data_IF_253001024242
#
_entry.id   IF_253001024242
#
_cell.length_a   1.000
_cell.length_b   1.000
_cell.length_c   1.000
_cell.angle_alpha   90.00
_cell.angle_beta   90.00
_cell.angle_gamma   90.00
#
_symmetry.space_group_name_H-M   'P 1'
#
loop_
_entity.id
_entity.type
_entity.pdbx_description
1 polymer ?
#
# COMPACT_ATOMS: atom_id res chain seq x y z
N UNK A 1 4.92 -16.14 -5.85
CA UNK A 1 4.03 -16.01 -5.26
C UNK A 1 2.97 -14.94 -6.11
N UNK A 2 1.60 -15.32 -5.65
CA UNK A 2 0.48 -14.67 -6.28
C UNK A 2 -0.41 -14.04 -5.09
N UNK A 3 -1.23 -12.67 -5.71
CA UNK A 3 -2.16 -12.32 -4.49
C UNK A 3 -3.41 -12.54 -5.26
N UNK A 4 -4.41 -11.97 -4.13
CA UNK A 4 -5.92 -11.71 -4.74
C UNK A 4 -6.49 -10.87 -4.12
N UNK A 5 -7.64 -10.42 -5.05
CA UNK A 5 -8.47 -9.43 -4.61
C UNK A 5 -8.85 -9.34 -3.32
N UNK A 6 -8.78 -8.31 -2.32
CA UNK A 6 -9.30 -8.45 -1.26
C UNK A 6 -8.17 -8.88 0.31
N UNK A 7 -6.98 -8.60 -0.38
CA UNK A 7 -5.56 -9.25 0.37
C UNK A 7 -4.99 -7.87 0.66
N UNK A 8 -4.00 -7.86 1.76
CA UNK A 8 -3.21 -6.94 1.63
C UNK A 8 -2.05 -7.35 1.18
N UNK A 9 -1.15 -5.95 0.91
CA UNK A 9 -0.41 -6.19 -0.56
C UNK A 9 0.47 -4.56 -0.03
N UNK A 10 1.79 -4.89 -0.48
CA UNK A 10 2.40 -3.72 -0.45
C UNK A 10 2.61 -3.55 -1.84
N UNK A 11 2.32 -2.05 -2.91
CA UNK A 11 2.75 -1.57 -4.33
C UNK A 11 4.12 -0.43 -3.87
N UNK A 12 4.62 -0.84 -5.10
CA UNK A 12 5.62 0.41 -5.23
C UNK A 12 5.56 0.82 -6.50
N UNK A 13 5.70 2.36 -7.02
CA UNK A 13 5.43 3.33 -8.30
C UNK A 13 6.79 4.54 -8.33
N UNK A 14 7.79 3.92 -9.05
CA UNK A 14 8.61 5.43 -9.63
C UNK A 14 7.70 6.41 -9.63
N UNK A 15 7.71 7.81 -8.68
CA UNK A 15 7.00 8.96 -8.97
C UNK A 15 8.33 9.98 -10.15
N UNK A 16 9.35 9.86 -9.55
CA UNK A 16 10.26 10.52 -10.20
C UNK A 16 11.90 9.54 -10.57
N UNK A 17 11.81 9.31 -11.83
CA UNK A 17 13.22 8.51 -12.72
C UNK A 17 14.22 9.27 -11.80
N UNK A 18 15.66 9.20 -11.28
CA UNK A 18 16.93 9.92 -11.28
C UNK A 18 16.92 11.04 -11.76
N UNK A 19 17.10 11.21 -13.50
CA UNK A 19 16.75 12.32 -14.34
C UNK A 19 16.41 13.75 -14.15
N UNK A 20 14.67 13.04 -13.95
CA UNK A 20 13.86 14.12 -13.15
C UNK A 20 14.04 14.46 -11.65
N UNK A 21 15.11 14.20 -10.70
CA UNK A 21 15.36 14.79 -9.59
C UNK A 21 15.51 16.26 -9.36
N UNK A 22 15.03 17.12 -8.75
CA UNK A 22 15.41 18.34 -8.84
C UNK A 22 17.08 18.80 -8.40
N UNK A 23 17.81 20.01 -8.95
CA UNK A 23 19.17 20.02 -9.19
C UNK A 23 20.10 20.24 -7.43
N UNK A 24 19.02 20.69 -6.70
CA UNK A 24 18.88 21.40 -5.35
C UNK A 24 19.60 20.23 -4.15
N UNK A 25 18.90 19.01 -4.20
CA UNK A 25 19.02 17.83 -3.61
C UNK A 25 20.53 17.23 -3.41
N UNK A 26 21.10 16.85 -2.32
CA UNK A 26 22.22 15.53 -2.83
C UNK A 26 22.91 15.15 -4.03
N UNK A 27 23.83 14.64 -4.33
CA UNK A 27 24.22 14.11 -5.36
C UNK A 27 23.89 12.46 -5.71
N UNK A 28 24.35 11.58 -4.42
CA UNK A 28 23.47 10.63 -3.91
C UNK A 28 22.21 10.50 -3.60
N UNK A 29 21.21 11.61 -3.56
CA UNK A 29 20.26 11.50 -3.47
C UNK A 29 19.36 11.61 -4.77
N UNK A 30 19.77 12.40 -5.59
CA UNK A 30 19.76 12.65 -7.23
C UNK A 30 19.92 10.94 -7.82
N UNK A 31 21.02 10.11 -7.57
CA UNK A 31 21.11 9.03 -8.48
C UNK A 31 20.29 8.20 -8.26
N UNK A 32 19.55 8.57 -6.83
CA UNK A 32 18.49 7.29 -7.34
C UNK A 32 17.02 7.37 -7.10
N UNK A 33 15.91 6.43 -7.83
CA UNK A 33 14.88 7.14 -8.02
C UNK A 33 13.93 7.63 -7.15
N UNK A 34 12.89 8.68 -6.86
CA UNK A 34 12.02 8.97 -5.96
C UNK A 34 10.68 7.53 -5.83
N UNK A 35 11.21 6.84 -4.75
CA UNK A 35 9.56 5.94 -5.03
C UNK A 35 8.60 6.16 -4.08
N UNK A 36 7.29 5.60 -4.31
CA UNK A 36 6.31 5.27 -3.89
C UNK A 36 5.91 4.27 -3.40
N UNK A 37 6.19 3.73 -2.00
CA UNK A 37 5.28 2.33 -1.31
C UNK A 37 4.14 2.73 -0.86
N UNK A 38 2.87 1.50 -1.08
CA UNK A 38 1.83 1.71 -0.49
C UNK A 38 1.53 0.54 0.24
N UNK A 39 1.05 0.37 1.42
CA UNK A 39 -0.03 -0.62 1.45
C UNK A 39 -1.01 -0.51 1.70
N UNK A 40 -2.09 -1.58 1.70
CA UNK A 40 -3.50 -1.40 0.72
C UNK A 40 -3.98 -2.97 0.58
N UNK A 41 -5.33 -2.95 0.58
CA UNK A 41 -5.96 -3.74 -0.03
C UNK A 41 -5.83 -3.83 -1.58
N UNK A 42 -5.47 -4.89 -1.76
CA UNK A 42 -5.94 -5.60 -3.31
C UNK A 42 -7.39 -5.01 -3.72
N UNK A 43 -7.22 -4.42 -4.74
CA UNK A 43 -9.19 -4.30 -5.79
C UNK A 43 -8.95 -4.53 -7.24
N UNK A 44 -7.75 -4.55 -7.78
CA UNK A 44 -8.22 -5.43 -8.74
C UNK A 44 -6.11 -5.32 -9.49
N UNK A 45 -6.07 -6.08 -10.61
CA UNK A 45 -6.94 -7.66 -11.25
C UNK A 45 -6.96 -8.34 -10.06
N UNK A 46 -8.30 -9.54 -10.21
CA UNK A 46 -8.64 -10.66 -9.14
C UNK A 46 -7.45 -11.29 -8.75
N UNK A 47 -6.40 -11.46 -9.22
CA UNK A 47 -5.10 -12.41 -9.65
C UNK A 47 -3.89 -11.85 -10.11
N UNK A 48 -2.72 -11.16 -9.25
CA UNK A 48 -1.65 -11.02 -9.67
C UNK A 48 -0.17 -11.64 -9.12
N UNK A 49 0.86 -11.14 -9.47
CA UNK A 49 2.34 -12.04 -9.51
C UNK A 49 2.96 -10.65 -9.37
N UNK A 50 3.81 -11.05 -8.23
CA UNK A 50 4.99 -10.07 -8.05
C UNK A 50 5.75 -9.26 -9.28
N UNK A 51 5.56 -7.88 -9.56
CA UNK A 51 6.09 -6.99 -9.84
C UNK A 51 4.76 -6.90 -11.29
N UNK A 52 3.51 -7.15 -11.13
CA UNK A 52 2.50 -7.14 -11.96
C UNK A 52 1.97 -5.80 -11.49
N UNK A 53 1.49 -5.07 -12.07
CA UNK A 53 0.48 -3.59 -12.06
C UNK A 53 -0.54 -3.53 -11.82
N UNK A 54 -1.15 -3.89 -10.05
CA UNK A 54 -2.54 -3.54 -9.29
C UNK A 54 -2.89 -2.13 -8.53
N UNK A 55 -4.05 -2.16 -8.67
CA UNK A 55 -4.85 -1.22 -7.96
C UNK A 55 -4.82 -1.66 -6.60
N UNK A 56 -4.61 -0.67 -5.08
CA UNK A 56 -4.69 -0.59 -4.00
C UNK A 56 -5.93 0.62 -3.71
N UNK A 57 -6.42 -0.36 -2.46
CA UNK A 57 -7.53 0.61 -1.41
C UNK A 57 -6.43 1.14 -0.50
N UNK A 58 -6.06 1.95 0.22
CA UNK A 58 -5.33 2.47 1.48
C UNK A 58 -6.80 2.66 2.68
N UNK A 59 -6.13 2.49 4.07
CA UNK A 59 -7.23 2.54 5.00
C UNK A 59 -7.84 3.93 5.26
N UNK A 60 -7.29 4.89 4.46
CA UNK A 60 -8.49 5.49 4.05
C UNK A 60 -8.99 5.91 3.18
N UNK A 61 -9.58 4.86 2.29
CA UNK A 61 -10.56 4.35 1.35
C UNK A 61 -10.28 5.43 -0.01
N UNK A 62 -8.52 5.53 -0.46
CA UNK A 62 -7.80 6.32 -1.24
C UNK A 62 -7.56 4.96 -2.49
N UNK A 63 -7.27 5.28 -3.93
CA UNK A 63 -6.84 4.15 -4.85
C UNK A 63 -5.25 4.86 -4.88
N UNK A 64 -5.01 3.72 -4.96
CA UNK A 64 -3.27 3.66 -5.89
C UNK A 64 -3.00 2.34 -6.73
N UNK A 65 -2.39 2.43 -7.86
CA UNK A 65 -1.45 2.15 -8.74
C UNK A 65 -0.07 1.79 -8.76
N UNK A 66 0.65 0.51 -8.65
CA UNK A 66 1.88 0.30 -8.78
C UNK A 66 1.89 -1.52 -8.82
N UNK A 67 3.40 -1.60 -8.88
CA UNK A 67 3.88 -2.65 -9.59
C UNK A 67 4.09 -3.39 -7.43
N UNK A 68 3.05 -4.83 -7.61
CA UNK A 68 3.23 -5.70 -6.66
C UNK A 68 4.26 -6.03 -6.32
N UNK A 69 4.60 -5.83 -4.85
CA UNK A 69 6.17 -5.92 -4.46
C UNK A 69 6.35 -6.64 -3.57
N UNK A 70 5.19 -6.96 -2.09
CA UNK A 70 4.76 -8.22 -1.73
C UNK A 70 3.42 -8.11 -0.88
N UNK A 71 3.16 -9.69 -0.50
CA UNK A 71 1.85 -9.88 0.27
C UNK A 71 2.07 -9.72 1.82
N UNK A 72 1.25 -9.23 2.45
CA UNK A 72 1.21 -8.77 4.17
C UNK A 72 2.59 -8.50 4.54
N UNK A 73 3.51 -7.62 4.43
CA UNK A 73 4.74 -7.34 4.78
C UNK A 73 4.49 -7.02 6.25
N UNK A 74 5.65 -7.59 6.54
CA UNK A 74 6.34 -6.54 7.97
C UNK A 74 6.53 -5.26 7.78
N UNK A 75 6.53 -4.72 8.69
CA UNK A 75 7.45 -3.39 9.03
C UNK A 75 8.37 -3.86 9.44
N UNK A 76 9.53 -4.03 8.63
CA UNK A 76 11.19 -4.43 8.75
C UNK A 76 12.05 -3.46 10.05
N UNK A 77 11.28 -2.53 10.61
CA UNK A 77 11.97 -1.95 11.89
C UNK A 77 10.94 -1.98 12.74
N UNK A 78 10.71 -3.77 12.84
CA UNK A 78 10.11 -4.56 13.89
C UNK A 78 9.12 -4.12 14.49
N UNK A 79 7.97 -3.92 13.89
CA UNK A 79 6.49 -3.87 14.36
C UNK A 79 5.48 -5.17 13.99
N UNK A 80 6.70 -6.25 14.30
CA UNK A 80 6.04 -7.62 13.89
C UNK A 80 5.45 -7.95 12.33
N UNK A 81 5.44 -9.21 12.41
CA UNK A 81 4.74 -9.79 11.15
C UNK A 81 3.30 -8.68 10.79
N UNK A 82 2.77 -8.65 9.67
CA UNK A 82 1.32 -7.95 9.24
C UNK A 82 0.72 -9.26 9.77
N UNK A 83 -0.81 -9.33 10.54
CA UNK A 83 -1.26 -9.99 11.48
C UNK A 83 -2.59 -9.51 10.44
N UNK A 84 -3.08 -10.62 9.42
CA UNK A 84 -4.34 -10.54 8.55
C UNK A 84 -5.53 -9.85 9.57
N UNK A 85 -5.83 -10.42 10.49
CA UNK A 85 -7.05 -10.34 11.77
C UNK A 85 -7.30 -9.09 12.09
N UNK A 86 -5.99 -8.46 12.45
CA UNK A 86 -6.11 -7.24 13.04
C UNK A 86 -6.00 -6.15 11.76
N UNK A 87 -5.24 -6.30 10.57
CA UNK A 87 -5.34 -5.16 9.59
C UNK A 87 -6.78 -4.93 9.06
N UNK A 88 -8.30 -5.35 9.26
CA UNK A 88 -9.65 -5.44 9.24
C UNK A 88 -10.43 -4.51 10.63
N UNK A 89 -9.58 -4.91 11.72
CA UNK A 89 -10.07 -4.37 13.29
C UNK A 89 -10.32 -3.13 12.92
N UNK A 90 -9.22 -2.07 12.96
CA UNK A 90 -9.46 -0.56 12.28
C UNK A 90 -11.16 -0.15 11.57
N UNK A 91 -11.22 -0.63 10.11
CA UNK A 91 -11.97 -0.34 9.47
C UNK A 91 -13.42 -1.18 10.30
N UNK A 92 -13.48 -1.99 10.46
CA UNK A 92 -14.62 -2.75 11.62
C UNK A 92 -15.08 -1.80 12.52
N UNK A 93 -14.09 -1.14 13.65
CA UNK A 93 -14.80 -0.38 14.58
C UNK A 93 -15.11 0.73 14.20
N UNK A 94 -14.47 1.56 13.36
CA UNK A 94 -15.36 2.73 12.51
C UNK A 94 -16.75 2.67 11.87
N UNK A 95 -16.88 1.48 11.50
CA UNK A 95 -18.00 1.13 11.02
C UNK A 95 -19.14 0.74 12.22
N UNK A 96 -19.08 0.46 13.30
CA UNK A 96 -19.75 -0.20 14.43
C UNK A 96 -20.42 1.53 15.11
N UNK A 97 -18.76 2.18 15.06
CA UNK A 97 -19.37 3.50 15.86
C UNK A 97 -19.59 4.43 15.04
N UNK A 98 -20.06 4.39 13.64
CA UNK A 98 -20.80 5.23 12.87
C UNK A 98 -22.40 4.89 12.77
N UNK A 99 -22.61 3.79 13.12
CA UNK A 99 -24.10 3.09 12.99
C UNK A 99 -24.62 3.18 14.23
N UNK A 100 -23.90 3.71 15.49
CA UNK A 100 -24.35 4.41 16.64
C UNK A 100 -24.75 5.64 16.68
N UNK A 101 -24.30 6.51 15.64
CA UNK A 101 -24.84 8.12 15.50
C UNK A 101 -26.01 8.15 14.42
N UNK A 102 -26.45 7.45 13.66
CA UNK A 102 -27.52 7.16 12.98
C UNK A 102 -28.70 7.03 13.46
N UNK A 103 -28.75 5.88 14.52
CA UNK A 103 -29.68 5.47 15.31
C UNK A 103 -29.81 6.66 16.40
N UNK A 104 -29.94 8.07 16.40
CA UNK A 104 -30.29 9.11 17.25
C UNK A 104 -30.62 10.41 16.84
#
# INVERSE_FOLDING_TARGET
MQSHCGQWVQIRTTILPPDARAEAIPAETREVPLEMRIKGWQVSPETATTGDTVEVRSTLGRHYRGQLEAINPPYGHDFGAAIPELLEAGEQARAILSQGKEAT
#
